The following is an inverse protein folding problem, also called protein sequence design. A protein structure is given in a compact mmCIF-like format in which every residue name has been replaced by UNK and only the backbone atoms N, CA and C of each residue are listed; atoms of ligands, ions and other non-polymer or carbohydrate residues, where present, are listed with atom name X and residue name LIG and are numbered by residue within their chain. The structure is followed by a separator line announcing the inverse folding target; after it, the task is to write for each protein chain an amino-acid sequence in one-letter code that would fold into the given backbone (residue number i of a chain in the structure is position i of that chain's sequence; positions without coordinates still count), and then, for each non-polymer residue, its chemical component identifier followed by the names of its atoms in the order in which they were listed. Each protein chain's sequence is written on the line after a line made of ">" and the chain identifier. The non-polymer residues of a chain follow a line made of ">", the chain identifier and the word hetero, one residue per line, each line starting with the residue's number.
data_IF_649599694096
#
_entry.id   IF_649599694096
#
_cell.length_a   1.000
_cell.length_b   1.000
_cell.length_c   1.000
_cell.angle_alpha   90.00
_cell.angle_beta   90.00
_cell.angle_gamma   90.00
#
_symmetry.space_group_name_H-M   'P 1'
#
loop_
_entity.id
_entity.type
_entity.pdbx_description
1 polymer ?
#
# COMPACT_ATOMS: atom_id res chain seq x y z
N UNK A 1 2.70 6.55 29.14
CA UNK A 1 2.83 7.36 27.71
C UNK A 1 2.78 6.00 26.64
N UNK A 2 1.68 5.86 26.38
CA UNK A 2 1.37 4.80 25.00
C UNK A 2 1.76 4.71 23.91
N UNK A 3 2.81 4.19 23.31
CA UNK A 3 2.94 4.39 22.13
C UNK A 3 1.98 3.96 20.90
N UNK A 4 0.70 3.70 21.27
CA UNK A 4 -0.36 3.40 21.00
C UNK A 4 -0.96 4.84 20.44
N UNK A 5 -1.25 5.72 21.09
CA UNK A 5 -1.85 7.39 21.12
C UNK A 5 -1.71 7.90 19.86
N UNK A 6 -0.56 7.45 18.95
CA UNK A 6 -0.49 8.49 18.18
C UNK A 6 -0.41 7.99 16.52
N UNK A 7 -1.17 6.46 16.37
CA UNK A 7 -0.82 6.26 14.96
C UNK A 7 -2.62 6.45 14.77
N UNK A 8 -3.14 7.20 13.39
CA UNK A 8 -4.33 7.58 13.55
C UNK A 8 -4.87 5.94 12.54
N UNK A 9 -6.12 5.65 12.74
CA UNK A 9 -6.46 4.79 11.92
C UNK A 9 -6.41 4.70 10.75
N UNK A 10 -6.19 5.66 9.98
CA UNK A 10 -6.06 6.18 8.45
C UNK A 10 -4.67 5.81 8.46
N UNK A 11 -3.60 5.75 9.16
CA UNK A 11 -1.96 5.03 9.17
C UNK A 11 -2.35 3.87 9.05
N UNK A 12 -2.63 3.43 9.72
CA UNK A 12 -2.47 1.48 9.91
C UNK A 12 -3.64 0.86 8.99
N UNK A 13 -4.37 1.78 8.08
CA UNK A 13 -5.02 1.20 7.13
C UNK A 13 -3.88 1.29 5.74
N UNK A 14 -3.15 2.74 5.73
CA UNK A 14 -2.16 2.89 4.93
C UNK A 14 -1.15 1.83 4.99
N UNK A 15 -0.55 1.43 6.25
CA UNK A 15 0.24 1.00 6.39
C UNK A 15 0.40 -0.93 5.99
N UNK A 16 -0.91 -1.29 6.38
CA UNK A 16 -1.89 -2.70 5.82
C UNK A 16 -1.94 -2.94 4.73
N UNK A 17 -2.13 -1.50 3.70
CA UNK A 17 -2.86 -1.81 2.11
C UNK A 17 -1.57 -1.72 1.57
N UNK A 18 -0.51 -0.68 2.11
CA UNK A 18 0.81 -0.60 1.28
C UNK A 18 1.43 -1.41 1.43
N UNK A 19 1.85 -2.49 2.64
CA UNK A 19 2.75 -3.84 2.90
C UNK A 19 2.27 -4.25 2.07
N UNK A 20 0.54 -5.20 1.69
CA UNK A 20 0.46 -5.88 0.97
C UNK A 20 0.46 -6.05 -0.18
N UNK A 21 0.10 -4.66 -0.78
CA UNK A 21 0.19 -4.05 -2.16
C UNK A 21 1.56 -4.09 -3.21
N UNK A 22 2.48 -3.87 -2.43
CA UNK A 22 3.60 -3.77 -2.24
C UNK A 22 4.16 -5.58 -2.48
N UNK A 23 3.76 -6.15 -1.58
CA UNK A 23 4.19 -7.70 -2.02
C UNK A 23 3.38 -8.43 -2.86
N UNK A 24 2.27 -8.21 -3.64
CA UNK A 24 1.62 -8.61 -3.86
C UNK A 24 2.26 -7.97 -5.57
N UNK A 25 2.12 -6.60 -5.80
CA UNK A 25 2.92 -6.14 -7.13
C UNK A 25 4.15 -6.86 -7.37
N UNK A 26 5.06 -7.18 -6.26
CA UNK A 26 6.40 -7.73 -6.53
C UNK A 26 6.87 -8.59 -6.88
N UNK A 27 5.30 -9.75 -5.89
CA UNK A 27 5.56 -11.28 -6.62
C UNK A 27 4.85 -11.72 -7.93
N UNK A 28 3.86 -10.65 -8.12
CA UNK A 28 3.56 -10.44 -9.63
C UNK A 28 4.21 -10.12 -10.44
N UNK A 29 5.43 -8.91 -10.27
CA UNK A 29 6.62 -8.93 -11.39
C UNK A 29 7.58 -9.35 -11.60
N UNK A 30 7.73 -10.35 -10.84
CA UNK A 30 8.90 -11.46 -10.31
C UNK A 30 8.30 -12.39 -11.68
N UNK A 31 6.82 -13.66 -11.16
CA UNK A 31 6.66 -14.07 -11.51
C UNK A 31 6.41 -14.23 -13.47
N UNK A 32 5.79 -12.64 -13.47
CA UNK A 32 5.02 -12.58 -15.13
C UNK A 32 6.07 -11.87 -16.05
N UNK A 33 6.92 -10.94 -15.33
CA UNK A 33 7.72 -9.82 -16.27
C UNK A 33 9.48 -10.34 -16.28
N UNK A 34 9.74 -10.90 -15.26
CA UNK A 34 11.63 -11.25 -14.91
C UNK A 34 12.21 -10.45 -15.55
N UNK A 35 12.02 -9.00 -14.98
CA UNK A 35 13.19 -8.42 -15.03
C UNK A 35 14.30 -7.80 -13.98
N UNK A 36 14.84 -6.71 -13.96
CA UNK A 36 15.96 -7.13 -13.00
C UNK A 36 15.15 -6.52 -11.80
N UNK A 37 15.71 -7.14 -10.83
CA UNK A 37 15.04 -6.76 -9.20
C UNK A 37 15.40 -5.58 -9.26
N UNK A 38 15.89 -4.52 -9.38
CA UNK A 38 15.57 -2.91 -9.35
C UNK A 38 14.52 -3.08 -10.23
N UNK A 39 14.32 -3.13 -11.17
CA UNK A 39 13.33 -2.28 -12.07
C UNK A 39 11.77 -2.93 -11.43
N UNK A 40 11.74 -4.07 -11.25
CA UNK A 40 10.61 -5.23 -11.01
C UNK A 40 10.42 -3.90 -8.90
N UNK A 41 11.18 -3.87 -8.09
CA UNK A 41 10.65 -3.05 -7.21
C UNK A 41 10.55 -1.84 -7.24
N UNK A 42 11.40 -0.91 -8.38
CA UNK A 42 10.88 0.07 -8.64
C UNK A 42 9.42 0.09 -9.02
N UNK A 43 8.90 -0.55 -10.18
CA UNK A 43 7.48 -0.65 -10.44
C UNK A 43 6.13 -0.98 -9.81
N UNK A 44 6.57 -2.51 -8.67
CA UNK A 44 6.04 -2.27 -7.49
C UNK A 44 5.59 -1.44 -6.76
N UNK A 45 6.64 -0.64 -6.37
CA UNK A 45 6.50 0.83 -5.69
C UNK A 45 5.97 2.18 -6.13
N UNK A 46 6.18 2.34 -7.59
CA UNK A 46 4.96 2.77 -7.82
C UNK A 46 4.07 2.62 -8.21
N UNK A 47 3.54 0.86 -8.12
CA UNK A 47 1.84 0.83 -7.92
C UNK A 47 1.31 0.73 -6.69
N UNK A 48 2.00 0.73 -5.79
CA UNK A 48 1.69 0.73 -4.29
C UNK A 48 1.59 2.08 -3.60
N UNK A 49 2.42 3.17 -4.37
CA UNK A 49 1.69 4.68 -4.00
C UNK A 49 0.22 4.94 -4.95
N UNK A 50 0.18 4.02 -5.86
CA UNK A 50 -1.19 4.45 -6.30
C UNK A 50 -2.28 3.70 -5.58
N UNK A 51 -1.71 2.20 -5.42
CA UNK A 51 -2.79 2.08 -4.47
C UNK A 51 -3.14 2.30 -3.13
N UNK A 52 -2.75 2.99 -2.33
CA UNK A 52 -2.09 3.79 -1.05
C UNK A 52 -3.08 4.88 -1.12
N UNK A 53 -2.93 5.84 -2.36
CA UNK A 53 -4.10 7.06 -2.87
C UNK A 53 -5.33 6.26 -3.09
N UNK A 54 -5.46 5.88 -3.44
CA UNK A 54 -6.71 5.32 -3.22
C UNK A 54 -7.64 4.43 -2.61
N UNK A 55 -6.74 3.87 -1.65
CA UNK A 55 -7.01 3.11 -0.48
C UNK A 55 -7.67 4.12 0.57
N UNK A 56 -7.08 5.04 0.56
CA UNK A 56 -6.82 5.79 1.53
C UNK A 56 -8.39 7.10 1.32
N UNK A 57 -8.57 7.18 -0.22
CA UNK A 57 -9.57 7.79 -0.87
C UNK A 57 -10.98 7.00 -0.52
N UNK A 58 -10.84 5.92 -1.09
CA UNK A 58 -11.79 4.97 -0.57
C UNK A 58 -12.36 4.68 1.00
N UNK A 59 -11.51 4.56 2.15
CA UNK A 59 -11.47 4.41 3.75
C UNK A 59 -12.12 5.91 3.71
N UNK A 60 -12.09 7.07 3.59
CA UNK A 60 -12.34 8.17 3.80
C UNK A 60 -13.66 8.51 3.29
N UNK A 61 -14.18 7.70 2.02
CA UNK A 61 -15.66 7.86 1.16
C UNK A 61 -16.70 7.11 2.06
N UNK A 62 -15.87 5.91 2.83
CA UNK A 62 -16.68 5.09 3.76
C UNK A 62 -16.72 5.51 5.14
N UNK A 63 -15.99 6.16 5.73
CA UNK A 63 -15.67 6.79 6.88
C UNK A 63 -17.01 8.02 6.95
N UNK A 64 -16.90 8.80 6.00
CA UNK A 64 -17.99 10.03 5.62
C UNK A 64 -18.96 9.48 4.90
N UNK A 65 -19.68 8.01 5.13
CA UNK A 65 -20.72 7.84 4.88
C UNK A 65 -21.36 7.05 6.31
N UNK A 66 -20.97 6.44 6.78
CA UNK A 66 -21.45 6.51 8.32
C UNK A 66 -21.80 7.54 9.09
#
# INVERSE_FOLDING_TARGET
>A
MNLFGYITEEQIVEGVLGASAFVIFFIYLREYVQWSVALESFVAWTLFWWMRKVGVTLYRKYKAKE
#
